data_IF_470913310141
#
_entry.id   IF_470913310141
#
_cell.length_a   1.000
_cell.length_b   1.000
_cell.length_c   1.000
_cell.angle_alpha   90.00
_cell.angle_beta   90.00
_cell.angle_gamma   90.00
#
_symmetry.space_group_name_H-M   'P 1'
#
loop_
_entity.id
_entity.type
_entity.pdbx_description
1 polymer ?
#
# COMPACT_ATOMS: atom_id res chain seq x y z
N UNK A 1 17.08 -12.70 2.66
CA UNK A 1 16.92 -11.95 1.85
C UNK A 1 17.56 -12.24 0.33
N UNK A 2 16.54 -13.52 -0.29
CA UNK A 2 16.93 -13.77 -1.92
C UNK A 2 16.08 -12.70 -2.56
N UNK A 3 17.10 -11.26 -3.09
CA UNK A 3 16.56 -10.26 -3.67
C UNK A 3 17.22 -8.93 -3.56
N UNK A 4 17.38 -7.97 -4.85
CA UNK A 4 17.98 -6.98 -4.81
C UNK A 4 16.96 -5.65 -3.73
N UNK A 5 16.12 -6.19 -3.27
CA UNK A 5 15.92 -5.63 -1.93
C UNK A 5 16.35 -5.14 -0.91
N UNK A 6 16.02 -4.01 -0.36
CA UNK A 6 16.69 -3.49 1.20
C UNK A 6 15.97 -2.98 2.11
N UNK A 7 16.23 -3.40 3.42
CA UNK A 7 15.41 -3.12 4.23
C UNK A 7 16.04 -2.53 5.52
N UNK A 8 16.10 -1.63 6.08
CA UNK A 8 16.81 -1.01 7.51
C UNK A 8 15.94 -0.86 8.33
N UNK A 9 15.91 -1.75 9.84
CA UNK A 9 15.16 -1.08 10.26
C UNK A 9 15.77 -0.01 11.84
N UNK A 10 15.29 0.14 12.41
CA UNK A 10 15.57 1.50 13.77
C UNK A 10 14.81 1.31 14.45
N UNK A 11 14.98 0.68 15.70
CA UNK A 11 14.00 0.42 16.86
C UNK A 11 14.25 1.70 18.09
N UNK A 12 13.63 2.30 18.47
CA UNK A 12 13.52 3.46 19.61
C UNK A 12 12.05 3.40 20.53
N UNK A 13 11.93 4.32 21.35
CA UNK A 13 10.74 4.30 22.01
C UNK A 13 9.47 5.03 21.81
N UNK A 14 10.10 5.79 20.33
CA UNK A 14 8.24 6.01 19.70
C UNK A 14 8.28 4.83 18.79
N UNK A 15 9.33 4.24 18.50
CA UNK A 15 8.40 2.85 17.61
C UNK A 15 9.69 2.36 16.38
N UNK A 16 9.21 1.33 15.94
CA UNK A 16 9.96 1.05 15.24
C UNK A 16 10.33 1.39 13.65
N UNK A 17 11.16 2.07 13.11
CA UNK A 17 10.93 2.89 11.83
C UNK A 17 12.09 1.83 10.65
N UNK A 18 11.22 1.37 9.62
CA UNK A 18 11.62 0.35 8.60
C UNK A 18 11.37 1.20 7.35
N UNK A 19 13.02 1.45 6.64
CA UNK A 19 13.09 1.59 5.42
C UNK A 19 14.08 1.17 4.51
N UNK A 20 13.98 1.49 3.44
CA UNK A 20 14.72 0.73 2.35
C UNK A 20 14.07 0.70 0.99
N UNK A 21 14.01 -0.24 -0.03
CA UNK A 21 13.62 -0.41 -1.34
C UNK A 21 13.33 -1.40 -1.93
N UNK A 22 12.28 -1.47 -2.40
CA UNK A 22 12.07 -2.91 -3.27
C UNK A 22 12.43 -2.79 -4.43
N UNK A 23 12.69 -3.69 -4.88
CA UNK A 23 13.40 -4.67 -6.25
C UNK A 23 12.56 -5.65 -6.99
N UNK A 24 11.70 -5.19 -7.58
CA UNK A 24 11.01 -6.60 -8.22
C UNK A 24 11.79 -7.42 -9.42
N UNK A 25 13.04 -7.32 -9.54
CA UNK A 25 13.87 -8.01 -10.31
C UNK A 25 14.22 -8.92 -9.46
N UNK A 26 13.93 -9.19 -8.69
CA UNK A 26 14.62 -10.15 -7.49
C UNK A 26 13.60 -10.65 -6.71
N UNK A 27 12.48 -10.75 -6.30
CA UNK A 27 11.62 -11.15 -5.40
C UNK A 27 10.37 -9.99 -4.97
N UNK A 28 11.45 -9.19 -5.13
CA UNK A 28 10.28 -7.78 -4.66
C UNK A 28 9.86 -7.90 -2.99
N UNK A 29 10.49 -8.14 -2.10
CA UNK A 29 10.21 -7.75 -0.83
C UNK A 29 11.02 -7.24 0.15
N UNK A 30 10.35 -6.99 0.99
CA UNK A 30 11.40 -5.79 2.26
C UNK A 30 10.55 -6.27 3.38
N UNK A 31 11.02 -6.99 4.75
CA UNK A 31 10.63 -7.84 6.11
C UNK A 31 11.13 -7.19 7.12
N UNK A 32 10.63 -7.14 8.49
CA UNK A 32 11.30 -7.18 9.59
C UNK A 32 9.95 -7.89 10.47
N UNK A 33 10.99 -8.75 11.41
CA UNK A 33 9.78 -9.19 11.88
C UNK A 33 10.17 -9.79 13.87
N UNK A 34 9.24 -9.71 14.48
CA UNK A 34 9.96 -10.21 15.99
C UNK A 34 9.07 -11.43 15.86
N UNK A 35 10.37 -12.07 16.33
CA UNK A 35 10.22 -13.80 16.66
C UNK A 35 10.02 -13.68 18.23
N UNK A 36 9.09 -14.08 18.92
CA UNK A 36 8.79 -14.59 20.55
C UNK A 36 9.44 -15.26 21.61
N UNK A 37 10.61 -16.41 20.16
CA UNK A 37 11.31 -17.23 20.75
C UNK A 37 10.58 -18.57 20.95
N UNK A 38 12.14 -19.81 20.78
CA UNK A 38 11.56 -21.63 21.08
C UNK A 38 10.29 -21.72 22.17
N UNK A 39 10.27 -21.05 22.40
CA UNK A 39 8.65 -21.05 24.11
C UNK A 39 8.20 -20.27 23.96
N UNK A 40 8.02 -19.25 22.92
CA UNK A 40 7.85 -17.97 23.20
C UNK A 40 5.66 -18.01 22.57
N UNK A 41 5.66 -19.09 22.61
CA UNK A 41 4.02 -19.00 22.07
C UNK A 41 3.14 -17.96 23.03
N UNK A 42 2.34 -16.86 22.34
CA UNK A 42 1.37 -16.09 22.92
C UNK A 42 -0.15 -16.45 22.34
N UNK A 43 -0.48 -17.12 23.59
CA UNK A 43 -2.09 -17.34 23.42
C UNK A 43 -2.91 -15.93 23.22
N UNK A 44 -3.24 -15.94 22.09
CA UNK A 44 -4.59 -14.64 21.76
C UNK A 44 -5.73 -15.02 21.73
N UNK A 45 -6.40 -16.07 22.04
CA UNK A 45 -7.67 -16.48 21.91
C UNK A 45 -8.42 -15.71 22.17
N UNK A 46 -8.08 -15.15 23.21
CA UNK A 46 -8.90 -14.43 24.35
C UNK A 46 -9.22 -12.50 23.40
N UNK A 47 -8.48 -12.40 22.20
CA UNK A 47 -8.45 -10.94 21.38
C UNK A 47 -9.04 -11.29 20.53
N UNK A 48 -9.73 -10.52 19.85
CA UNK A 48 -10.56 -10.44 18.44
C UNK A 48 -9.39 -10.66 17.69
N UNK A 49 -8.19 -9.46 17.41
CA UNK A 49 -7.37 -8.76 16.73
C UNK A 49 -6.05 -7.90 16.71
N UNK A 50 -5.98 -7.62 16.11
CA UNK A 50 -4.72 -6.32 16.13
C UNK A 50 -4.81 -4.95 16.01
N UNK A 51 -4.88 -4.16 16.88
CA UNK A 51 -4.96 -2.60 16.66
C UNK A 51 -3.23 -2.36 16.31
N UNK A 52 -3.06 -1.86 15.01
CA UNK A 52 -2.08 -1.27 14.75
C UNK A 52 -1.87 0.11 13.97
N UNK A 53 -0.85 0.90 14.65
CA UNK A 53 -0.65 2.31 14.77
C UNK A 53 0.71 2.61 13.81
N UNK A 54 0.80 3.45 12.92
CA UNK A 54 1.59 3.89 12.14
C UNK A 54 2.05 5.46 12.29
N UNK A 55 3.09 6.17 11.84
CA UNK A 55 3.16 7.79 11.05
C UNK A 55 2.29 7.09 9.85
N UNK A 56 1.69 8.66 9.48
CA UNK A 56 1.25 8.71 7.97
C UNK A 56 2.81 8.89 7.07
N UNK A 57 2.14 8.40 5.79
CA UNK A 57 3.20 8.92 4.97
C UNK A 57 3.31 10.51 5.06
N UNK A 58 4.39 11.18 4.29
CA UNK A 58 4.63 12.64 3.90
C UNK A 58 3.79 12.51 3.31
N UNK A 59 3.16 14.40 3.05
CA UNK A 59 1.95 14.19 2.06
C UNK A 59 2.55 14.56 0.57
N UNK A 60 3.48 14.85 0.27
CA UNK A 60 4.32 14.55 -0.95
C UNK A 60 4.45 13.17 -1.28
N UNK A 61 4.05 12.05 -0.72
CA UNK A 61 4.20 10.54 -0.99
C UNK A 61 2.92 10.16 -2.39
N UNK A 62 3.16 10.23 -2.84
CA UNK A 62 2.50 9.98 -4.47
C UNK A 62 1.17 8.87 -4.07
N UNK A 63 1.43 7.44 -3.50
CA UNK A 63 1.08 6.53 -3.19
C UNK A 63 1.14 5.65 -1.84
N UNK A 64 -0.19 5.55 -1.03
CA UNK A 64 -0.15 4.82 -0.20
C UNK A 64 0.60 3.49 -0.31
N UNK A 65 1.64 3.05 0.78
CA UNK A 65 2.25 1.84 1.16
C UNK A 65 1.71 0.85 1.86
N UNK A 66 1.22 -0.01 1.06
CA UNK A 66 0.49 -1.52 1.24
C UNK A 66 1.55 -2.04 2.61
N UNK A 67 1.45 -2.89 3.40
CA UNK A 67 1.50 -3.48 4.10
C UNK A 67 1.00 -4.84 4.46
N UNK A 68 1.90 -5.74 4.57
CA UNK A 68 1.20 -7.26 5.11
C UNK A 68 1.39 -7.28 7.13
N UNK A 69 1.01 -7.02 8.00
CA UNK A 69 0.90 -7.51 9.23
C UNK A 69 1.08 -9.38 9.34
N UNK A 70 1.91 -9.53 9.66
CA UNK A 70 2.05 -11.30 9.80
C UNK A 70 2.10 -11.92 11.07
N UNK A 71 1.47 -12.49 11.45
CA UNK A 71 1.30 -13.59 12.52
C UNK A 71 1.72 -14.99 12.24
N UNK A 72 2.63 -15.12 12.88
CA UNK A 72 3.15 -16.65 12.63
C UNK A 72 2.80 -17.53 13.59
N UNK A 73 2.03 -18.78 12.93
CA UNK A 73 1.75 -19.59 14.05
C UNK A 73 2.32 -20.85 13.48
N UNK A 74 2.65 -21.94 14.95
CA UNK A 74 3.22 -22.90 15.40
C UNK A 74 2.19 -23.72 14.77
N UNK A 75 1.27 -23.95 14.77
CA UNK A 75 0.59 -25.15 13.93
C UNK A 75 0.85 -25.65 13.21
N UNK A 76 0.61 -24.68 11.66
CA UNK A 76 0.75 -24.96 10.20
C UNK A 76 2.25 -24.38 10.02
N UNK A 77 3.18 -23.80 10.92
CA UNK A 77 4.38 -23.86 10.48
C UNK A 77 4.70 -22.82 9.20
N UNK A 78 3.88 -21.85 9.98
CA UNK A 78 3.14 -20.79 8.17
C UNK A 78 3.18 -19.21 8.67
N UNK A 79 3.29 -18.20 8.12
CA UNK A 79 2.92 -17.19 8.17
C UNK A 79 1.23 -16.73 7.63
N UNK A 80 0.72 -15.59 8.36
CA UNK A 80 -0.68 -15.42 8.18
C UNK A 80 -0.94 -14.16 8.38
N UNK A 81 -0.80 -13.83 6.79
CA UNK A 81 -1.19 -11.95 6.73
C UNK A 81 -2.61 -11.19 6.56
N UNK A 82 -2.41 -9.64 7.16
CA UNK A 82 -4.06 -8.95 6.67
C UNK A 82 -3.19 -7.54 6.17
N UNK A 83 -3.49 -7.39 5.00
CA UNK A 83 -2.95 -6.07 4.26
C UNK A 83 -3.80 -5.15 5.20
N UNK A 84 -3.22 -4.01 4.86
CA UNK A 84 -3.54 -2.58 5.53
C UNK A 84 -3.16 -2.04 4.81
N UNK A 85 -2.59 -0.18 4.44
CA UNK A 85 -1.85 0.90 3.66
C UNK A 85 -1.72 1.96 4.42
N UNK A 86 -0.59 2.26 4.68
CA UNK A 86 -0.59 3.93 5.45
C UNK A 86 -0.78 5.09 4.48
N UNK A 87 -1.57 5.65 4.54
CA UNK A 87 -1.70 7.00 3.85
C UNK A 87 -0.89 8.14 3.83
N UNK A 88 -0.98 8.87 2.85
CA UNK A 88 -0.01 10.06 3.34
C UNK A 88 -0.95 11.13 4.05
N UNK A 89 -0.27 11.69 4.94
CA UNK A 89 -0.88 12.49 5.51
C UNK A 89 -0.07 13.99 6.27
N UNK A 90 -0.58 14.72 6.91
CA UNK A 90 0.13 15.79 7.59
C UNK A 90 1.63 15.49 8.16
N UNK A 91 2.40 16.37 8.24
CA UNK A 91 3.67 15.95 9.28
C UNK A 91 3.05 15.72 10.42
N UNK A 92 3.66 14.72 11.18
CA UNK A 92 3.44 14.10 12.80
C UNK A 92 1.94 13.21 13.14
N UNK A 93 1.26 13.22 11.84
CA UNK A 93 -0.04 12.32 11.69
C UNK A 93 -0.09 11.12 11.97
N UNK A 94 -0.63 10.10 13.07
CA UNK A 94 -0.69 9.29 12.83
C UNK A 94 -1.83 8.39 12.19
N UNK A 95 -1.76 7.77 11.93
CA UNK A 95 -3.12 6.38 11.55
C UNK A 95 -2.97 4.92 11.94
N UNK A 96 -4.55 4.70 12.43
CA UNK A 96 -4.41 3.14 13.07
C UNK A 96 -5.36 2.51 12.25
N UNK A 97 -5.38 1.26 12.41
CA UNK A 97 -6.25 0.18 11.87
C UNK A 97 -6.49 -1.35 12.86
N UNK A 98 -7.73 -1.72 13.33
CA UNK A 98 -8.19 -2.69 13.61
C UNK A 98 -8.00 -3.81 12.65
N UNK A 99 -7.33 -4.82 12.34
CA UNK A 99 -6.86 -5.83 12.28
C UNK A 99 -7.92 -7.41 12.59
N UNK A 100 -9.25 -7.92 12.50
CA UNK A 100 -9.94 -9.07 13.31
C UNK A 100 -8.71 -10.17 12.77
N UNK A 101 -8.67 -11.04 13.25
CA UNK A 101 -8.48 -12.40 13.36
C UNK A 101 -8.51 -12.91 12.11
N UNK A 102 -9.80 -12.82 11.92
CA UNK A 102 -10.73 -13.42 10.58
C UNK A 102 -10.81 -12.99 9.56
N UNK A 103 -9.08 -11.72 9.18
CA UNK A 103 -9.02 -11.32 7.96
C UNK A 103 -7.47 -12.12 7.70
N UNK A 104 -6.56 -12.82 8.79
CA UNK A 104 -5.29 -12.95 8.40
C UNK A 104 -5.75 -14.28 7.56
N UNK A 105 -4.77 -14.29 6.53
CA UNK A 105 -4.70 -15.24 5.40
C UNK A 105 -3.19 -15.89 4.89
N UNK A 106 -3.51 -17.45 5.13
CA UNK A 106 -1.90 -17.75 4.88
C UNK A 106 -1.66 -17.16 3.18
N UNK A 107 -0.28 -17.08 3.55
CA UNK A 107 0.11 -16.47 2.15
C UNK A 107 0.37 -17.49 0.98
N UNK A 108 0.47 -17.54 -0.59
CA UNK A 108 0.41 -18.24 -1.39
C UNK A 108 1.92 -19.30 -1.62
N UNK A 109 2.90 -19.41 -1.05
CA UNK A 109 3.69 -19.63 -0.72
C UNK A 109 4.45 -21.01 0.02
N UNK A 110 3.51 -21.31 0.88
CA UNK A 110 3.49 -23.18 1.43
C UNK A 110 2.37 -23.54 1.99
N UNK A 111 2.54 -25.02 1.41
CA UNK A 111 1.16 -25.61 1.83
C UNK A 111 0.74 -25.38 3.44
N UNK A 112 -0.56 -25.67 3.60
CA UNK A 112 -0.68 -25.78 5.21
C UNK A 112 -1.99 -27.08 4.72
N UNK A 113 -2.28 -27.19 6.30
CA UNK A 113 -3.37 -28.29 6.61
C UNK A 113 -4.64 -27.59 6.14
N UNK A 114 -5.23 -27.00 7.12
CA UNK A 114 -6.45 -25.99 7.30
C UNK A 114 -6.54 -24.52 7.00
N UNK A 115 -5.40 -24.30 6.61
CA UNK A 115 -5.46 -22.60 6.63
C UNK A 115 -6.15 -21.80 6.97
N UNK A 116 -5.78 -22.09 8.60
CA UNK A 116 -6.93 -20.90 8.88
C UNK A 116 -5.98 -20.54 10.24
N UNK A 117 -5.56 -19.08 10.95
CA UNK A 117 -4.41 -18.75 11.77
C UNK A 117 -5.35 -19.80 13.09
N UNK A 118 -4.30 -20.03 13.57
CA UNK A 118 -4.95 -20.63 15.21
C UNK A 118 -4.12 -18.96 16.48
N UNK A 119 -5.02 -18.45 16.68
CA UNK A 119 -4.43 -17.30 17.91
C UNK A 119 -4.00 -17.91 19.17
N UNK A 120 -4.48 -19.17 19.52
CA UNK A 120 -3.71 -19.80 20.48
C UNK A 120 -2.19 -20.20 20.29
N UNK A 121 -1.36 -19.96 19.37
CA UNK A 121 -0.40 -20.54 19.01
C UNK A 121 0.44 -19.59 18.36
N UNK A 122 0.69 -18.72 18.73
CA UNK A 122 1.06 -17.57 17.98
C UNK A 122 2.66 -16.90 18.19
N UNK A 123 3.32 -17.42 17.00
CA UNK A 123 5.13 -17.88 17.70
C UNK A 123 6.22 -15.96 17.28
N UNK A 124 5.41 -15.50 16.28
CA UNK A 124 5.59 -14.16 16.12
C UNK A 124 4.77 -13.13 15.55
N UNK A 125 5.29 -12.07 15.13
CA UNK A 125 4.78 -10.77 14.34
C UNK A 125 5.62 -10.28 13.53
N UNK A 126 5.07 -10.54 11.70
CA UNK A 126 5.62 -9.57 10.96
C UNK A 126 5.45 -8.36 10.69
N UNK A 127 6.09 -7.49 9.53
CA UNK A 127 5.36 -6.31 8.93
C UNK A 127 6.39 -6.29 7.16
N UNK A 128 5.81 -6.73 6.39
CA UNK A 128 6.12 -7.58 5.07
C UNK A 128 5.24 -5.90 4.00
N UNK A 129 6.61 -5.27 3.33
CA UNK A 129 6.10 -4.54 1.88
C UNK A 129 6.36 -5.64 0.79
N UNK A 130 5.35 -5.82 0.57
CA UNK A 130 5.30 -7.01 -1.28
C UNK A 130 4.87 -5.82 -2.56
N UNK A 131 5.95 -6.08 -3.31
CA UNK A 131 5.81 -6.18 -4.66
C UNK A 131 5.43 -4.26 -4.94
N UNK A 132 6.11 -3.63 -4.17
CA UNK A 132 5.83 -1.84 -4.26
C UNK A 132 6.98 -1.26 -4.72
N UNK A 133 7.49 -1.54 -5.98
CA UNK A 133 8.97 -0.94 -6.25
C UNK A 133 9.03 0.20 -5.86
N UNK A 134 10.04 0.50 -5.68
CA UNK A 134 11.02 1.61 -5.06
C UNK A 134 11.37 2.12 -3.76
N UNK A 135 11.52 3.54 -3.21
CA UNK A 135 11.57 3.64 -1.84
C UNK A 135 10.79 3.65 -0.72
N UNK A 136 10.76 3.10 0.58
CA UNK A 136 9.56 3.04 1.72
C UNK A 136 10.45 3.48 2.62
N UNK A 137 9.92 4.31 3.69
CA UNK A 137 10.13 4.55 4.74
C UNK A 137 8.87 4.98 5.52
N UNK A 138 8.46 4.09 6.59
CA UNK A 138 7.47 4.51 7.45
C UNK A 138 7.57 3.71 9.36
N UNK A 139 7.11 4.66 9.96
CA UNK A 139 7.13 4.22 11.60
C UNK A 139 5.76 3.49 11.86
N UNK A 140 6.09 2.35 12.52
CA UNK A 140 5.15 1.39 13.13
C UNK A 140 5.45 1.68 14.89
N UNK A 141 4.42 2.52 15.29
CA UNK A 141 4.12 2.91 16.74
C UNK A 141 4.11 1.75 17.66
N UNK A 142 3.08 1.04 17.07
CA UNK A 142 2.38 0.20 18.14
C UNK A 142 1.44 -1.02 17.46
N UNK A 143 1.86 -2.24 17.83
CA UNK A 143 0.82 -3.60 17.71
C UNK A 143 0.29 -4.33 18.62
N UNK A 144 -0.91 -4.28 19.44
CA UNK A 144 -1.76 -4.24 20.32
C UNK A 144 -2.84 -5.32 19.76
N UNK A 145 -2.53 -6.60 20.77
CA UNK A 145 -4.11 -7.57 20.68
C UNK A 145 -5.21 -6.58 21.28
N UNK A 146 -6.27 -6.86 20.85
CA UNK A 146 -7.47 -6.19 21.69
C UNK A 146 -8.64 -7.17 21.38
N UNK A 147 -9.18 -6.85 22.38
CA UNK A 147 -10.51 -7.55 22.29
C UNK A 147 -11.88 -7.48 21.56
N UNK A 148 -11.97 -6.12 21.22
CA UNK A 148 -12.87 -6.01 20.35
C UNK A 148 -12.36 -4.32 19.14
N UNK A 149 -12.77 -4.10 18.48
CA UNK A 149 -12.69 -2.67 18.17
C UNK A 149 -13.13 -1.62 18.90
N UNK A 150 -14.07 -1.52 19.63
CA UNK A 150 -14.45 -0.58 20.58
C UNK A 150 -13.41 -0.64 21.57
N UNK A 151 -11.96 -1.26 21.88
CA UNK A 151 -10.92 -1.37 22.63
C UNK A 151 -10.03 0.07 22.06
N UNK A 152 -9.76 0.38 20.67
CA UNK A 152 -9.15 1.10 19.94
C UNK A 152 -9.47 2.33 20.95
N UNK A 153 -8.48 2.98 21.31
CA UNK A 153 -8.40 4.37 21.93
C UNK A 153 -9.37 5.55 20.35
N UNK A 154 -10.24 6.13 21.45
CA UNK A 154 -10.77 7.77 21.02
C UNK A 154 -9.44 8.10 20.05
N UNK A 155 -8.24 8.33 20.73
CA UNK A 155 -7.47 9.31 20.46
C UNK A 155 -6.39 8.39 19.29
N UNK A 156 -6.37 7.05 18.63
CA UNK A 156 -5.55 6.97 18.22
C UNK A 156 -6.01 7.30 16.58
N UNK A 157 -4.77 7.02 15.79
CA UNK A 157 -4.67 8.07 14.92
C UNK A 157 -5.42 7.35 13.97
N UNK A 158 -6.93 8.08 12.94
CA UNK A 158 -7.26 8.48 11.88
C UNK A 158 -7.14 8.45 10.99
N UNK A 159 -7.81 8.04 9.66
CA UNK A 159 -7.68 8.56 8.31
C UNK A 159 -7.00 9.87 8.38
N UNK A 160 -6.15 10.30 7.76
CA UNK A 160 -5.70 11.84 7.51
C UNK A 160 -6.61 12.42 6.63
N UNK A 161 -6.44 14.05 6.58
CA UNK A 161 -7.36 14.45 5.50
C UNK A 161 -5.75 15.60 4.76
N UNK A 162 -5.93 15.18 3.40
CA UNK A 162 -5.04 15.90 3.21
C UNK A 162 -5.63 17.22 2.12
N UNK A 163 -4.50 18.71 2.09
CA UNK A 163 -5.34 19.38 1.46
C UNK A 163 -4.26 19.11 0.13
N UNK A 164 -5.16 18.71 -1.33
CA UNK A 164 -4.32 18.50 -2.11
C UNK A 164 -5.04 18.98 -3.27
N UNK A 165 -4.51 19.00 -4.76
CA UNK A 165 -4.81 19.17 -5.74
C UNK A 165 -5.83 18.28 -6.77
N UNK A 166 -6.95 18.47 -7.57
CA UNK A 166 -6.86 17.88 -8.43
C UNK A 166 -6.20 17.14 -9.36
N UNK A 167 -4.94 17.46 -10.11
CA UNK A 167 -3.54 16.79 -10.60
C UNK A 167 -2.98 15.93 -9.68
N UNK A 168 -2.85 16.63 -8.02
CA UNK A 168 -1.95 15.71 -7.22
C UNK A 168 -3.09 14.18 -7.03
N UNK A 169 -4.16 14.02 -7.02
CA UNK A 169 -5.16 13.28 -7.03
C UNK A 169 -5.12 12.37 -8.01
N UNK A 170 -5.05 12.92 -9.56
CA UNK A 170 -4.76 12.07 -10.63
C UNK A 170 -3.42 11.30 -10.21
N UNK A 171 -2.74 12.02 -10.11
CA UNK A 171 -1.22 10.84 -10.16
C UNK A 171 -1.11 10.01 -8.60
N UNK A 172 -1.84 10.56 -7.67
CA UNK A 172 -2.15 9.39 -6.51
C UNK A 172 -3.13 8.26 -7.35
N UNK A 173 -4.04 8.20 -7.71
CA UNK A 173 -4.68 7.02 -8.45
C UNK A 173 -3.66 6.06 -9.20
N UNK A 174 -3.08 7.28 -10.29
CA UNK A 174 -2.59 6.47 -10.91
C UNK A 174 -1.10 5.76 -10.67
N UNK A 175 -0.72 6.07 -9.68
CA UNK A 175 0.46 5.71 -8.94
C UNK A 175 -0.42 4.20 -7.88
N UNK A 176 -1.29 4.62 -7.37
CA UNK A 176 -1.60 3.43 -6.94
C UNK A 176 -2.00 2.61 -7.28
N UNK A 177 -2.64 2.47 -8.75
CA UNK A 177 -3.18 1.66 -9.69
C UNK A 177 -2.12 0.15 -10.22
N UNK A 178 -0.79 1.54 -10.48
CA UNK A 178 0.44 0.98 -10.45
C UNK A 178 0.82 -0.02 -10.13
N UNK A 179 0.98 0.44 -8.73
CA UNK A 179 1.30 -0.25 -7.51
C UNK A 179 0.78 -1.32 -7.19
N UNK A 180 -0.74 -1.48 -7.11
CA UNK A 180 -1.77 -1.88 -6.47
C UNK A 180 -2.00 -3.52 -8.31
N UNK A 181 -2.08 -3.05 -8.99
CA UNK A 181 -1.99 -3.67 -10.33
C UNK A 181 -1.33 -5.04 -10.09
N UNK A 182 0.49 -4.37 -9.98
CA UNK A 182 1.38 -5.28 -10.19
C UNK A 182 1.63 -6.27 -8.93
N UNK A 183 1.02 -5.94 -7.28
CA UNK A 183 0.80 -6.75 -6.62
C UNK A 183 -0.48 -7.68 -6.82
N UNK A 184 -1.03 -7.14 -7.54
CA UNK A 184 -2.61 -8.25 -7.42
C UNK A 184 -1.98 -9.13 -8.87
N UNK A 185 -1.35 -8.99 -9.56
CA UNK A 185 -0.34 -10.17 -10.63
C UNK A 185 0.57 -10.93 -9.92
N UNK A 186 1.21 -10.81 -8.78
CA UNK A 186 2.25 -11.28 -7.83
C UNK A 186 0.79 -12.14 -7.48
N UNK A 187 0.15 -12.37 -7.08
CA UNK A 187 -0.93 -13.07 -6.36
C UNK A 187 -1.27 -12.43 -4.85
N UNK A 188 -1.57 -11.13 -4.89
CA UNK A 188 -1.46 -10.35 -3.43
C UNK A 188 -2.87 -9.08 -3.47
N UNK A 189 -4.37 -9.71 -3.95
CA UNK A 189 -5.30 -9.24 -4.60
C UNK A 189 -5.59 -8.05 -3.24
N UNK A 190 -5.48 -8.58 -2.16
CA UNK A 190 -5.34 -7.43 -1.24
C UNK A 190 -4.70 -6.72 -0.70
N UNK A 191 -3.98 -6.73 -0.93
CA UNK A 191 -2.71 -5.13 -0.88
C UNK A 191 -3.11 -4.51 -2.56
N UNK A 192 -3.31 -4.93 -3.32
CA UNK A 192 -4.08 -4.41 -4.51
C UNK A 192 -5.45 -3.44 -3.93
N UNK A 193 -6.18 -4.19 -3.04
CA UNK A 193 -7.50 -3.81 -2.26
C UNK A 193 -7.16 -2.42 -0.94
N UNK A 194 -6.14 -2.84 -0.55
CA UNK A 194 -5.66 -2.11 0.70
C UNK A 194 -4.91 -0.86 -0.19
N UNK A 195 -3.96 -0.56 -1.28
CA UNK A 195 -3.69 0.81 -1.52
C UNK A 195 -4.83 0.89 -2.06
N UNK A 196 -5.95 0.96 -2.72
CA UNK A 196 -6.75 1.70 -3.46
C UNK A 196 -8.02 1.68 -2.89
N UNK A 197 -7.87 1.31 -1.46
CA UNK A 197 -8.88 1.32 -0.10
C UNK A 197 -8.51 2.75 0.31
N UNK A 198 -6.90 3.13 0.90
CA UNK A 198 -6.61 4.48 1.13
C UNK A 198 -6.50 5.31 0.43
N UNK A 199 -6.28 5.27 -0.65
CA UNK A 199 -6.41 6.34 -1.92
C UNK A 199 -7.86 6.90 -1.59
N UNK A 200 -8.95 5.91 -1.77
CA UNK A 200 -10.12 5.92 -1.87
C UNK A 200 -11.01 6.79 -0.49
N UNK A 201 -9.92 6.20 0.52
CA UNK A 201 -10.36 7.36 1.65
C UNK A 201 -9.81 8.78 2.09
N UNK A 202 -8.38 8.61 1.13
CA UNK A 202 -7.70 9.83 1.23
C UNK A 202 -8.59 10.84 0.50
N UNK A 203 -8.82 10.67 -0.90
CA UNK A 203 -9.34 11.66 -1.60
C UNK A 203 -10.86 11.95 -1.17
N UNK A 204 -11.99 10.81 -0.50
CA UNK A 204 -13.15 11.37 0.40
C UNK A 204 -13.15 12.11 1.14
N UNK A 205 -11.81 12.43 1.99
CA UNK A 205 -12.08 13.75 2.83
C UNK A 205 -10.86 14.71 2.44
N UNK A 206 -10.25 14.78 1.39
CA UNK A 206 -9.33 15.56 0.74
C UNK A 206 -9.96 17.17 0.35
N UNK A 207 -9.30 17.88 0.80
CA UNK A 207 -9.39 19.24 0.57
C UNK A 207 -8.90 20.20 -0.65
N UNK A 208 -9.78 21.00 -1.42
CA UNK A 208 -9.26 21.40 -2.61
C UNK A 208 -9.24 21.09 -3.66
N UNK A 209 -10.20 19.84 -3.80
CA UNK A 209 -10.51 19.23 -4.92
C UNK A 209 -11.99 19.01 -5.61
N UNK A 210 -12.27 18.66 -6.43
CA UNK A 210 -13.56 18.56 -7.20
C UNK A 210 -14.55 18.08 -6.43
N UNK A 211 -15.49 18.55 -6.05
CA UNK A 211 -17.01 17.86 -4.78
C UNK A 211 -17.06 16.77 -5.38
N UNK A 212 -17.09 16.06 -6.85
CA UNK A 212 -17.75 15.49 -7.78
C UNK A 212 -16.97 14.09 -7.35
N UNK A 213 -15.45 14.77 -7.76
CA UNK A 213 -14.07 13.56 -7.39
C UNK A 213 -14.36 13.25 -5.93
N UNK A 214 -14.46 13.71 -4.87
CA UNK A 214 -14.80 13.49 -3.60
C UNK A 214 -16.13 12.65 -3.54
N UNK A 215 -17.30 12.74 -4.11
CA UNK A 215 -18.08 11.98 -4.24
C UNK A 215 -18.11 10.99 -4.41
N UNK A 216 -17.55 10.49 -6.06
CA UNK A 216 -17.16 9.24 -6.15
C UNK A 216 -16.30 8.16 -5.62
N UNK A 217 -15.28 8.96 -5.00
CA UNK A 217 -14.56 8.59 -3.80
C UNK A 217 -15.35 7.77 -2.42
N UNK A 218 -15.96 8.77 -2.04
CA UNK A 218 -16.97 8.27 -1.24
C UNK A 218 -18.02 7.53 -1.37
N UNK A 219 -18.71 7.45 -2.49
CA UNK A 219 -19.51 6.11 -3.30
C UNK A 219 -19.00 4.93 -3.15
N UNK A 220 -17.90 4.93 -3.53
CA UNK A 220 -17.04 3.98 -3.57
C UNK A 220 -16.50 2.93 -1.96
N UNK A 221 -16.15 3.99 -1.17
CA UNK A 221 -15.79 3.51 0.38
C UNK A 221 -16.88 2.48 0.74
N UNK A 222 -18.38 3.55 0.54
CA UNK A 222 -19.91 3.05 1.23
C UNK A 222 -19.82 1.99 0.93
N UNK A 223 -19.89 1.90 -0.91
CA UNK A 223 -20.31 0.74 -1.53
C UNK A 223 -19.29 -0.81 -0.66
N UNK A 224 -17.89 -0.60 -1.00
CA UNK A 224 -17.25 -1.44 -0.82
C UNK A 224 -16.91 -1.99 0.98
N UNK A 225 -17.65 -1.47 1.83
CA UNK A 225 -18.08 -1.91 2.60
C UNK A 225 -18.68 -3.17 3.23
N UNK A 226 -19.32 -3.22 2.16
CA UNK A 226 -20.06 -4.94 2.12
C UNK A 226 -19.06 -5.68 1.86
N UNK A 227 -17.58 -5.27 1.34
CA UNK A 227 -16.67 -6.56 0.73
C UNK A 227 -15.91 -6.78 2.06
N UNK A 228 -15.39 -7.38 2.47
CA UNK A 228 -14.11 -7.18 3.39
C UNK A 228 -12.94 -7.16 2.67
N UNK A 229 -12.00 -6.41 3.12
CA UNK A 229 -10.36 -6.03 1.99
C UNK A 229 -9.77 -7.23 2.31
N UNK A 230 -9.74 -8.50 3.25
CA UNK A 230 -9.11 -9.15 2.95
C UNK A 230 -9.47 -10.35 2.57
N UNK A 231 -10.97 -10.05 2.66
CA UNK A 231 -11.52 -12.19 2.20
C UNK A 231 -12.12 -12.26 0.20
N UNK A 232 -11.26 -11.38 -0.18
CA UNK A 232 -11.56 -12.00 -1.74
C UNK A 232 -10.58 -10.40 -2.51
N UNK A 233 -11.37 -10.22 -3.23
CA UNK A 233 -10.88 -9.27 -4.49
C UNK A 233 -11.70 -8.27 -5.14
N UNK A 234 -13.38 -8.47 -4.72
CA UNK A 234 -14.11 -7.43 -4.71
C UNK A 234 -14.18 -5.81 -4.37
N UNK A 235 -13.67 -5.87 -3.43
CA UNK A 235 -13.54 -4.38 -2.88
C UNK A 235 -12.30 -3.61 -3.59
N UNK A 236 -11.60 -4.34 -4.25
CA UNK A 236 -10.44 -3.83 -5.31
C UNK A 236 -10.99 -3.12 -6.55
N UNK A 237 -11.79 -3.87 -7.03
CA UNK A 237 -12.93 -3.57 -7.79
C UNK A 237 -13.42 -2.61 -8.38
N UNK A 238 -14.55 -2.54 -6.83
CA UNK A 238 -15.26 -0.81 -6.61
C UNK A 238 -14.35 -0.14 -6.62
N UNK A 239 -12.65 -0.09 -5.74
CA UNK A 239 -11.98 0.95 -6.15
C UNK A 239 -11.37 0.91 -7.39
N UNK A 240 -11.07 0.28 -8.40
CA UNK A 240 -10.69 0.39 -9.47
C UNK A 240 -11.76 1.14 -10.65
N UNK A 241 -13.16 0.85 -10.18
CA UNK A 241 -14.19 1.08 -11.18
C UNK A 241 -14.26 3.08 -10.79
N UNK A 242 -13.91 2.80 -9.87
CA UNK A 242 -14.06 4.83 -8.88
C UNK A 242 -13.03 5.11 -9.74
N UNK A 243 -11.57 4.71 -9.45
CA UNK A 243 -10.35 5.65 -10.01
C UNK A 243 -10.33 5.76 -11.74
N UNK A 244 -10.78 4.74 -12.32
CA UNK A 244 -10.96 4.77 -13.56
C UNK A 244 -11.94 5.80 -14.35
N UNK A 245 -12.90 6.01 -13.50
CA UNK A 245 -14.16 7.25 -13.75
C UNK A 245 -13.48 8.48 -13.46
N UNK A 246 -12.82 8.67 -12.08
CA UNK A 246 -12.32 9.98 -11.92
C UNK A 246 -11.40 10.64 -12.77
N UNK A 247 -10.53 9.21 -13.23
CA UNK A 247 -9.22 10.01 -14.25
C UNK A 247 -9.85 10.15 -15.46
N UNK A 248 -10.83 9.02 -16.12
CA UNK A 248 -11.66 9.61 -17.59
C UNK A 248 -12.40 11.15 -17.29
N UNK A 249 -13.03 11.21 -16.28
CA UNK A 249 -13.49 12.73 -16.23
C UNK A 249 -12.36 13.93 -16.04
N UNK A 250 -11.13 13.76 -15.48
CA UNK A 250 -9.89 14.38 -15.67
C UNK A 250 -10.02 13.88 -16.99
N UNK A 251 -9.73 13.18 -17.96
CA UNK A 251 -9.40 13.39 -19.35
C UNK A 251 -10.46 14.12 -19.99
N UNK A 252 -11.56 14.46 -19.54
CA UNK A 252 -12.59 14.92 -20.37
C UNK A 252 -12.96 13.56 -21.28
N UNK A 253 -13.17 12.54 -20.87
CA UNK A 253 -13.52 11.26 -21.56
C UNK A 253 -14.60 10.96 -21.11
N UNK A 254 -15.78 9.66 -21.83
CA UNK A 254 -16.10 9.01 -21.19
C UNK A 254 -15.90 8.15 -20.48
N UNK A 255 -16.41 7.57 -18.90
CA UNK A 255 -15.76 6.42 -18.02
C UNK A 255 -16.26 5.15 -18.50
N UNK A 256 -15.06 4.46 -18.39
CA UNK A 256 -15.26 3.02 -19.02
C UNK A 256 -16.49 2.34 -19.00
N UNK A 257 -16.97 1.51 -19.80
CA UNK A 257 -18.40 0.87 -19.44
C UNK A 257 -18.20 -0.43 -18.38
N UNK A 258 -19.39 -0.44 -17.94
CA UNK A 258 -19.70 -1.12 -16.87
C UNK A 258 -19.15 -2.61 -17.29
N UNK A 259 -19.34 -3.13 -18.12
CA UNK A 259 -18.91 -4.37 -19.04
C UNK A 259 -17.33 -4.63 -18.53
N UNK A 260 -16.45 -4.03 -18.69
CA UNK A 260 -15.01 -3.90 -18.37
C UNK A 260 -15.04 -4.31 -16.61
N UNK A 261 -16.26 -4.68 -15.92
CA UNK A 261 -15.72 -4.86 -14.55
C UNK A 261 -15.96 -5.93 -14.15
N UNK A 262 -16.29 -6.55 -13.27
CA UNK A 262 -17.23 -8.15 -12.69
C UNK A 262 -18.25 -7.06 -11.79
N UNK A 263 -19.47 -8.23 -12.02
CA UNK A 263 -20.71 -8.03 -11.60
C UNK A 263 -20.52 -7.20 -10.13
N UNK A 264 -19.45 -7.68 -9.36
CA UNK A 264 -19.74 -7.06 -7.87
C UNK A 264 -19.54 -5.65 -7.75
N UNK A 265 -18.84 -4.97 -8.84
CA UNK A 265 -18.63 -3.19 -9.03
C UNK A 265 -19.58 -2.62 -9.89
N UNK A 266 -20.45 -3.90 -10.44
CA UNK A 266 -21.64 -3.40 -10.98
C UNK A 266 -22.67 -2.29 -10.42
N UNK A 267 -23.19 -1.56 -10.71
CA UNK A 267 -24.48 -0.32 -10.35
C UNK A 267 -24.68 0.55 -10.48
N UNK A 268 -25.38 1.55 -10.65
CA UNK A 268 -25.25 2.71 -10.67
C UNK A 268 -24.69 4.08 -9.71
N UNK A 269 -23.76 3.65 -8.64
CA UNK A 269 -23.59 4.38 -7.65
C UNK A 269 -22.46 5.23 -8.03
N UNK A 270 -22.10 4.69 -8.54
CA UNK A 270 -20.52 5.40 -9.73
C UNK A 270 -21.73 7.04 -10.09
N UNK A 271 -22.46 6.47 -11.14
CA UNK A 271 -23.21 7.45 -12.08
C UNK A 271 -24.27 8.44 -10.96
N UNK A 272 -24.45 7.75 -10.10
CA UNK A 272 -25.49 8.96 -9.20
C UNK A 272 -24.41 10.06 -8.31
N UNK A 273 -22.80 8.97 -8.36
CA UNK A 273 -22.00 10.40 -7.62
C UNK A 273 -21.25 11.54 -8.37
N UNK A 274 -21.26 10.81 -9.93
CA UNK A 274 -21.10 11.78 -10.75
C UNK A 274 -22.00 13.16 -11.11
N UNK A 275 -23.15 12.79 -10.81
CA UNK A 275 -24.25 13.85 -11.33
C UNK A 275 -23.98 14.97 -10.11
N UNK A 276 -23.47 15.05 -9.55
CA UNK A 276 -23.21 16.28 -8.60
C UNK A 276 -22.41 17.54 -8.93
N UNK A 277 -21.85 17.57 -10.29
CA UNK A 277 -21.31 18.47 -10.84
C UNK A 277 -20.19 17.95 -12.10
N UNK A 278 -19.55 18.88 -12.86
CA UNK A 278 -18.52 19.23 -13.76
C UNK A 278 -17.22 18.87 -12.92
N UNK A 279 -16.22 17.81 -13.37
CA UNK A 279 -14.97 17.99 -12.92
C UNK A 279 -14.34 19.04 -14.15
N UNK A 280 -13.52 19.45 -13.92
CA UNK A 280 -12.06 20.38 -14.66
C UNK A 280 -11.43 19.19 -15.75
N UNK A 281 -11.37 18.95 -17.03
CA UNK A 281 -10.02 18.32 -17.37
C UNK A 281 -8.60 18.62 -17.16
N UNK A 282 -7.55 18.10 -17.00
CA UNK A 282 -6.50 18.28 -16.87
C UNK A 282 -5.49 18.08 -17.97
N UNK A 283 -4.04 18.63 -17.79
CA UNK A 283 -2.99 18.38 -19.26
C UNK A 283 -2.81 16.70 -18.61
N UNK A 284 -3.38 15.88 -19.10
CA UNK A 284 -2.63 14.40 -18.79
C UNK A 284 -1.73 14.12 -19.24
N UNK A 285 -0.94 14.64 -20.56
CA UNK A 285 0.03 14.12 -20.87
C UNK A 285 1.22 14.56 -20.46
N UNK A 286 1.63 15.95 -19.87
CA UNK A 286 2.11 16.77 -19.09
C UNK A 286 2.13 16.07 -17.63
N UNK A 287 1.13 15.52 -16.81
CA UNK A 287 1.03 14.80 -15.87
C UNK A 287 1.39 13.41 -15.41
N UNK A 288 1.37 12.58 -16.36
CA UNK A 288 1.98 11.73 -16.99
C UNK A 288 3.44 11.58 -17.31
N UNK A 289 4.12 12.51 -17.84
CA UNK A 289 5.24 12.64 -17.83
C UNK A 289 5.98 13.20 -16.49
N UNK A 290 5.13 13.89 -15.63
CA UNK A 290 5.97 14.60 -14.23
C UNK A 290 5.78 12.84 -13.31
N UNK A 291 4.66 12.59 -13.32
CA UNK A 291 4.60 10.91 -12.78
C UNK A 291 5.89 10.12 -12.84
N UNK A 292 6.04 9.66 -14.30
CA UNK A 292 7.18 9.01 -14.70
C UNK A 292 8.42 9.68 -14.17
N UNK A 293 8.35 11.00 -14.43
CA UNK A 293 9.86 11.38 -13.57
C UNK A 293 10.07 11.12 -11.80
N UNK A 294 8.66 11.35 -11.60
CA UNK A 294 8.75 11.20 -10.11
C UNK A 294 9.03 9.66 -9.15
N UNK A 295 8.08 8.98 -10.50
CA UNK A 295 9.01 7.52 -10.09
C UNK A 295 10.24 7.49 -9.99
N UNK A 296 10.21 7.52 -10.90
CA UNK A 296 11.52 7.12 -11.82
C UNK A 296 13.54 8.27 -10.50
N UNK A 297 12.54 9.24 -10.17
CA UNK A 297 13.78 10.02 -9.47
C UNK A 297 13.45 9.72 -8.12
N UNK A 298 12.30 8.93 -7.37
CA UNK A 298 12.18 8.14 -6.03
C UNK A 298 13.14 7.13 -6.24
N UNK A 299 13.20 6.38 -7.51
CA UNK A 299 14.76 5.38 -7.68
C UNK A 299 16.07 5.67 -8.00
N UNK A 300 15.94 6.79 -8.39
CA UNK A 300 17.36 7.09 -9.53
C UNK A 300 18.05 8.39 -7.97
N UNK A 301 17.67 9.00 -7.17
CA UNK A 301 18.33 9.93 -6.03
C UNK A 301 19.24 8.75 -5.53
N UNK A 302 19.28 7.67 -5.52
CA UNK A 302 19.79 6.50 -4.99
C UNK A 302 21.08 5.97 -5.93
N UNK A 303 20.77 6.12 -7.13
CA UNK A 303 22.13 6.01 -8.19
C UNK A 303 23.61 6.88 -7.90
N UNK A 304 22.96 8.49 -7.37
CA UNK A 304 24.05 9.25 -7.63
C UNK A 304 25.46 9.45 -6.24
N UNK A 305 24.69 7.99 -5.20
CA UNK A 305 25.81 7.71 -4.56
C UNK A 305 26.62 6.62 -5.47
N UNK A 306 26.54 6.16 -6.28
CA UNK A 306 27.51 4.92 -7.20
C UNK A 306 28.23 5.52 -8.26
N UNK A 307 27.94 6.62 -8.75
CA UNK A 307 28.55 7.41 -9.74
C UNK A 307 29.72 8.16 -9.31
N UNK A 308 29.82 8.69 -8.31
CA UNK A 308 31.44 9.14 -7.27
C UNK A 308 32.38 8.16 -7.61
N UNK A 309 31.95 7.20 -7.38
CA UNK A 309 33.04 6.23 -6.87
C UNK A 309 33.22 5.06 -8.17
N UNK A 310 33.23 5.61 -9.18
CA UNK A 310 33.20 4.66 -10.27
C UNK A 310 34.25 5.59 -12.05
N UNK A 311 33.95 7.11 -11.39
CA UNK A 311 34.80 8.11 -12.21
C UNK A 311 36.39 8.35 -11.91
N UNK A 312 36.97 7.42 -10.98
CA UNK A 312 38.22 7.11 -10.94
C UNK A 312 38.94 5.70 -11.02
N UNK A 313 38.64 4.78 -11.79
CA UNK A 313 39.79 4.09 -12.23
C UNK A 313 39.61 4.08 -14.27
N UNK A 314 40.41 3.98 -14.29
CA UNK A 314 40.92 3.32 -15.96
C UNK A 314 41.07 3.55 -17.18
N UNK A 315 40.35 4.55 -17.51
CA UNK A 315 40.39 5.15 -18.68
C UNK A 315 42.20 5.02 -19.49
N UNK A 316 43.28 4.55 -19.27
CA UNK A 316 44.50 4.18 -20.02
C UNK A 316 44.38 2.50 -20.55
N UNK A 317 44.06 2.61 -21.87
CA UNK A 317 45.19 2.18 -22.95
C UNK A 317 44.75 2.17 -24.07
N UNK A 318 44.85 2.90 -25.22
CA UNK A 318 44.62 2.83 -26.46
C UNK A 318 46.20 3.35 -27.18
N UNK A 319 46.55 2.50 -28.04
CA UNK A 319 47.89 2.82 -29.31
C UNK A 319 49.51 2.75 -28.11
N UNK A 320 49.91 1.68 -29.04
CA UNK A 320 51.21 1.83 -29.93
C UNK A 320 51.61 -0.21 -29.81
N UNK A 321 51.73 -0.16 -31.15
CA UNK A 321 51.82 -0.28 -32.82
C UNK A 321 52.44 -1.32 -33.46
N UNK A 322 52.02 -1.25 -34.70
CA UNK A 322 52.47 -2.12 -35.99
C UNK A 322 53.76 -3.02 -35.30
N UNK A 323 53.15 -4.02 -36.72
CA UNK A 323 54.29 -4.71 -37.61
C UNK A 323 55.71 -5.42 -36.98
N UNK A 324 55.92 -6.66 -37.27
CA UNK A 324 56.83 -7.50 -37.23
C UNK A 324 56.71 -8.80 -35.93
#
# INVERSE_FOLDING_TARGET
>A
MGGRSSGNLQVSDSGARFEGSINIDGGGFASFRRDFGWFGERNLRDYAGLWVEVDALAESTLAPVALHVELDDASERSGFGAAMAIPPGPEGSTYSVFLPFSWFRKQLLRSCRNCILNPGRVTGVGIVVLYQEGFFSFRVRKIYAVSSESEVPSSAGRMPTLTTSDSDVWKMIRASILRGSYAWNQGYPEQCGALYNSTAFVISSARNISGTVQNVARAATSYAEQFPLNLGNNAAWIYRRSFDTISAAYEGSAPPPESRYPQVAHGDWVRTAMSGGSVQPLPVSELANELQQQMVSGAAGQFALRILGLLFVGCMHFLVGLAK
#
